data_IF_518169100012
#
_entry.id   IF_518169100012
#
_cell.length_a   1.000
_cell.length_b   1.000
_cell.length_c   1.000
_cell.angle_alpha   90.00
_cell.angle_beta   90.00
_cell.angle_gamma   90.00
#
_symmetry.space_group_name_H-M   'P 1'
#
loop_
_entity.id
_entity.type
_entity.pdbx_description
1 polymer ?
#
# COMPACT_ATOMS: atom_id res chain seq x y z
N UNK A 1 16.23 11.42 -5.94
CA UNK A 1 14.97 11.18 -6.21
C UNK A 1 14.94 10.58 -4.40
N UNK A 2 13.47 11.18 -3.52
CA UNK A 2 14.09 10.79 -2.14
C UNK A 2 13.46 9.25 -1.90
N UNK A 3 14.15 8.40 -1.36
CA UNK A 3 13.82 7.35 -1.36
C UNK A 3 12.66 7.51 0.23
N UNK A 4 11.78 6.86 -0.43
CA UNK A 4 10.26 6.62 0.15
C UNK A 4 10.83 5.46 1.29
N UNK A 5 10.36 5.29 2.67
CA UNK A 5 10.09 3.71 3.39
C UNK A 5 8.84 3.44 3.28
N UNK A 6 8.33 2.28 3.09
CA UNK A 6 7.34 1.72 2.96
C UNK A 6 6.96 0.73 4.15
N UNK A 7 6.30 -0.13 4.71
CA UNK A 7 5.86 -0.99 5.56
C UNK A 7 6.86 -2.63 5.10
N UNK A 8 6.64 -2.43 4.15
CA UNK A 8 7.62 -3.81 3.69
C UNK A 8 9.15 -3.40 3.36
N UNK A 9 9.34 -2.55 2.92
CA UNK A 9 10.90 -2.38 3.42
C UNK A 9 11.68 -1.64 4.58
N UNK A 10 10.75 -1.25 5.45
CA UNK A 10 11.06 -0.88 6.75
C UNK A 10 11.03 -2.50 7.58
N UNK A 11 10.23 -3.39 7.11
CA UNK A 11 10.29 -5.19 7.59
C UNK A 11 11.59 -5.44 7.04
N UNK A 12 12.09 -5.51 5.64
CA UNK A 12 13.00 -6.00 4.83
C UNK A 12 14.23 -5.58 5.44
N UNK A 13 14.36 -4.05 5.87
CA UNK A 13 15.34 -3.34 6.80
C UNK A 13 15.86 -3.91 7.78
N UNK A 14 14.58 -4.85 8.68
CA UNK A 14 14.93 -5.32 10.17
C UNK A 14 15.42 -6.70 10.09
N UNK A 15 15.20 -7.54 8.37
CA UNK A 15 15.25 -8.78 8.87
C UNK A 15 17.17 -8.59 8.43
N UNK A 16 17.03 -7.55 7.06
CA UNK A 16 18.53 -7.60 6.36
C UNK A 16 18.68 -6.10 5.88
N UNK A 17 20.03 -5.35 6.38
CA UNK A 17 20.07 -4.10 6.05
C UNK A 17 20.66 -4.14 4.41
N UNK A 18 21.61 -5.19 4.29
CA UNK A 18 22.32 -5.43 2.31
C UNK A 18 20.92 -5.48 2.11
N UNK A 19 20.11 -6.29 1.84
CA UNK A 19 18.78 -6.53 1.46
C UNK A 19 17.99 -5.88 1.35
N UNK A 20 17.45 -4.25 2.30
CA UNK A 20 16.65 -3.13 1.80
C UNK A 20 17.61 -2.41 0.82
N UNK A 21 19.01 -2.39 1.11
CA UNK A 21 19.87 -1.50 0.52
C UNK A 21 19.96 -2.00 -1.27
N UNK A 22 19.90 -3.30 -1.81
CA UNK A 22 20.24 -4.32 -2.76
C UNK A 22 18.81 -3.72 -3.57
N UNK A 23 17.60 -3.82 -2.94
CA UNK A 23 16.06 -3.94 -3.07
C UNK A 23 16.09 -2.28 -3.57
N UNK A 24 16.71 -1.38 -2.67
CA UNK A 24 16.49 0.28 -3.33
C UNK A 24 17.00 0.60 -4.40
N UNK A 25 18.69 0.22 -4.29
CA UNK A 25 19.49 0.46 -4.78
C UNK A 25 19.82 -0.26 -6.63
N UNK A 26 19.26 -1.29 -6.14
CA UNK A 26 20.10 -2.53 -7.50
C UNK A 26 18.86 -3.33 -7.63
N UNK A 27 17.57 -2.94 -7.75
CA UNK A 27 15.82 -3.83 -7.98
C UNK A 27 16.31 -4.56 -9.59
N UNK A 28 16.78 -4.86 -9.83
CA UNK A 28 17.18 -5.53 -11.06
C UNK A 28 18.14 -6.68 -10.88
N UNK A 29 18.63 -6.78 -9.61
CA UNK A 29 19.28 -7.99 -9.36
C UNK A 29 17.92 -9.25 -8.39
N UNK A 30 16.67 -8.03 -8.26
CA UNK A 30 15.53 -9.45 -7.87
C UNK A 30 15.85 -10.28 -8.35
N UNK A 31 15.75 -11.45 -8.24
CA UNK A 31 15.20 -12.95 -8.56
C UNK A 31 13.47 -12.87 -9.01
N UNK A 32 12.80 -13.51 -10.56
CA UNK A 32 11.45 -13.65 -10.56
C UNK A 32 10.96 -14.32 -9.40
N UNK A 33 9.87 -13.79 -9.36
CA UNK A 33 8.64 -14.69 -8.19
C UNK A 33 8.38 -15.52 -8.58
N UNK A 34 8.62 -16.90 -7.95
CA UNK A 34 8.03 -18.26 -8.13
C UNK A 34 7.22 -18.04 -8.39
N UNK A 35 6.21 -19.10 -9.05
CA UNK A 35 4.98 -19.17 -9.14
C UNK A 35 3.80 -19.88 -7.67
N UNK A 36 4.99 -20.36 -7.19
CA UNK A 36 4.05 -20.52 -5.64
C UNK A 36 3.75 -19.48 -4.58
N UNK A 37 4.99 -18.89 -4.99
CA UNK A 37 4.87 -17.32 -4.49
C UNK A 37 3.62 -16.28 -4.52
N UNK A 38 3.93 -16.40 -6.02
CA UNK A 38 2.80 -15.35 -6.51
C UNK A 38 1.48 -16.03 -6.19
N UNK A 39 1.10 -17.34 -6.40
CA UNK A 39 -0.15 -17.80 -6.10
C UNK A 39 -0.87 -17.52 -4.51
N UNK A 40 0.29 -17.34 -3.48
CA UNK A 40 0.10 -16.50 -1.96
C UNK A 40 -0.03 -14.88 -2.25
N UNK A 41 0.38 -14.56 -2.98
CA UNK A 41 0.00 -12.86 -3.55
C UNK A 41 -1.06 -12.97 -3.50
N UNK A 42 -1.92 -14.33 -4.81
CA UNK A 42 -2.81 -13.90 -5.80
C UNK A 42 -3.93 -14.08 -4.61
N UNK A 43 -3.73 -15.11 -3.52
CA UNK A 43 -4.48 -15.11 -2.39
C UNK A 43 -5.20 -14.09 -1.65
N UNK A 44 -4.11 -13.38 -0.80
CA UNK A 44 -3.67 -12.23 -0.31
C UNK A 44 -5.04 -11.04 -1.26
N UNK A 45 -4.78 -11.30 -2.77
CA UNK A 45 -5.58 -9.94 -2.97
C UNK A 45 -6.52 -10.42 -3.09
N UNK A 46 -7.21 -11.63 -3.00
CA UNK A 46 -8.51 -11.94 -2.85
C UNK A 46 -9.09 -11.93 -1.74
N UNK A 47 -8.61 -12.62 -0.78
CA UNK A 47 -9.09 -12.20 0.70
C UNK A 47 -9.28 -10.86 0.72
N UNK A 48 -8.26 -8.98 0.18
CA UNK A 48 -8.22 -8.21 0.59
C UNK A 48 -9.87 -7.93 -0.01
N UNK A 49 -10.07 -8.50 -1.34
CA UNK A 49 -11.05 -7.92 -2.06
C UNK A 49 -12.22 -8.04 -1.38
N UNK A 50 -12.98 -9.41 -0.66
CA UNK A 50 -13.67 -9.91 0.34
C UNK A 50 -13.90 -9.13 1.73
N UNK A 51 -12.79 -8.58 1.56
CA UNK A 51 -12.76 -7.51 3.12
C UNK A 51 -13.56 -6.57 2.65
N UNK A 52 -13.08 -5.78 1.53
CA UNK A 52 -14.19 -4.46 0.87
C UNK A 52 -15.04 -5.13 0.69
N UNK A 53 -16.06 -6.16 0.42
CA UNK A 53 -17.42 -6.16 0.56
C UNK A 53 -18.40 -6.63 1.53
N UNK A 54 -17.45 -6.62 3.23
CA UNK A 54 -17.76 -6.26 4.73
C UNK A 54 -18.61 -4.52 4.72
N UNK A 55 -17.55 -3.94 4.27
CA UNK A 55 -17.41 -2.26 4.11
C UNK A 55 -18.06 -1.58 2.64
N UNK A 56 -19.29 -1.73 2.24
CA UNK A 56 -19.70 -2.13 1.30
C UNK A 56 -19.49 -0.10 0.87
N UNK A 57 -19.92 0.17 -0.63
CA UNK A 57 -19.92 2.00 -0.58
C UNK A 57 -18.58 2.61 -0.50
N UNK A 58 -17.55 1.15 -0.67
CA UNK A 58 -16.12 2.72 -0.32
C UNK A 58 -15.81 2.88 -1.82
N UNK A 59 -14.92 4.02 -1.72
CA UNK A 59 -13.60 4.67 -2.64
C UNK A 59 -12.59 4.44 -2.89
N UNK A 60 -12.17 3.52 -4.05
CA UNK A 60 -11.04 2.99 -4.35
C UNK A 60 -10.03 4.17 -4.44
N UNK A 61 -8.78 4.14 -3.81
CA UNK A 61 -7.53 5.25 -4.00
C UNK A 61 -6.43 4.34 -4.56
N UNK A 62 -6.36 2.97 -4.75
CA UNK A 62 -5.29 2.31 -5.86
C UNK A 62 -4.80 2.83 -6.47
N UNK A 63 -3.29 3.38 -6.77
CA UNK A 63 -2.94 3.72 -7.51
C UNK A 63 -2.76 2.79 -9.31
N UNK A 64 -2.41 3.08 -9.77
CA UNK A 64 -2.07 2.53 -11.32
C UNK A 64 -1.53 1.19 -11.09
N UNK A 65 -0.26 1.18 -10.22
CA UNK A 65 0.91 0.45 -10.19
C UNK A 65 1.54 0.96 -8.82
N UNK A 66 2.28 -0.32 -8.21
CA UNK A 66 3.58 0.30 -7.23
C UNK A 66 4.07 1.33 -7.62
N UNK A 67 4.81 2.03 -8.53
CA UNK A 67 5.36 2.92 -8.97
C UNK A 67 5.02 4.18 -8.44
N UNK A 68 3.37 4.44 -8.60
CA UNK A 68 3.18 5.46 -9.12
C UNK A 68 2.43 5.88 -7.16
N UNK A 69 2.65 5.24 -6.21
CA UNK A 69 2.09 5.10 -5.14
C UNK A 69 1.19 6.72 -4.43
N UNK A 70 2.26 7.88 -5.13
CA UNK A 70 1.89 9.07 -4.98
C UNK A 70 0.32 9.69 -5.45
N UNK A 71 0.10 9.10 -6.79
CA UNK A 71 -1.37 9.16 -7.12
C UNK A 71 -2.10 8.68 -5.95
N UNK A 72 -1.99 7.48 -5.32
CA UNK A 72 -2.71 7.02 -4.21
C UNK A 72 -2.75 7.97 -3.03
N UNK A 73 -1.95 8.44 -2.36
CA UNK A 73 -1.74 9.67 -1.58
C UNK A 73 -2.82 10.88 -2.08
N UNK A 74 -2.75 11.17 -3.24
CA UNK A 74 -3.71 12.55 -3.87
C UNK A 74 -5.16 11.89 -3.74
N UNK A 75 -5.37 10.37 -4.00
CA UNK A 75 -6.41 10.31 -4.39
C UNK A 75 -7.32 10.55 -2.89
N UNK A 76 -6.48 9.87 -1.73
CA UNK A 76 -7.27 9.79 -0.38
C UNK A 76 -7.02 10.98 0.18
N UNK A 77 -6.20 11.91 -0.13
CA UNK A 77 -6.42 13.25 0.64
C UNK A 77 -8.16 13.91 -0.45
N UNK A 78 -8.07 13.72 -1.61
CA UNK A 78 -9.14 14.01 -2.41
C UNK A 78 -10.20 13.25 -1.73
N UNK A 79 -10.26 12.45 -1.41
CA UNK A 79 -11.23 11.59 -0.65
C UNK A 79 -12.15 12.05 0.37
N UNK A 80 -10.64 12.05 1.80
CA UNK A 80 -10.87 12.85 2.58
C UNK A 80 -11.80 14.07 2.68
N UNK A 81 -11.13 15.07 1.72
CA UNK A 81 -11.66 16.65 1.44
C UNK A 81 -13.08 16.45 0.74
N UNK A 82 -13.66 15.50 0.36
CA UNK A 82 -15.03 14.86 -0.09
C UNK A 82 -15.74 14.65 0.86
N UNK A 83 -15.36 14.39 2.04
CA UNK A 83 -16.58 13.76 2.95
C UNK A 83 -16.50 11.92 3.09
N UNK A 84 -15.83 11.29 1.77
CA UNK A 84 -16.00 10.00 1.68
C UNK A 84 -16.01 9.33 3.55
N UNK A 85 -17.01 8.28 3.70
CA UNK A 85 -16.39 7.55 4.94
C UNK A 85 -15.56 6.27 4.88
N UNK A 86 -15.69 5.48 3.89
CA UNK A 86 -15.10 4.78 3.32
C UNK A 86 -13.92 4.12 2.24
N UNK A 87 -12.91 4.06 2.37
CA UNK A 87 -11.70 4.26 1.35
C UNK A 87 -10.94 3.10 1.42
N UNK A 88 -10.93 2.56 0.40
CA UNK A 88 -10.09 1.19 0.33
C UNK A 88 -8.36 1.76 -0.35
N UNK A 89 -7.28 0.62 -0.20
CA UNK A 89 -6.27 1.22 -0.39
C UNK A 89 -5.75 2.67 0.21
N UNK A 90 -6.30 3.37 0.88
CA UNK A 90 -6.14 4.59 1.33
C UNK A 90 -4.85 4.54 1.64
N UNK A 91 -3.94 5.87 1.26
CA UNK A 91 -2.35 5.74 1.37
C UNK A 91 -1.83 7.12 1.78
N UNK A 92 -1.16 7.15 2.93
CA UNK A 92 -0.75 8.19 3.78
C UNK A 92 0.92 8.70 3.28
N UNK A 93 1.55 9.41 3.33
CA UNK A 93 2.80 9.93 3.73
C UNK A 93 3.28 10.96 4.42
N UNK A 94 4.54 10.56 5.23
CA UNK A 94 4.72 11.55 5.86
C UNK A 94 6.04 11.31 6.22
N UNK A 95 7.63 12.95 6.44
CA UNK A 95 8.61 12.51 6.47
C UNK A 95 9.67 11.37 5.77
N UNK A 96 8.49 10.95 4.55
CA UNK A 96 9.80 9.99 3.75
C UNK A 96 8.90 8.71 3.68
N UNK A 97 8.31 8.20 4.78
CA UNK A 97 7.54 7.16 5.07
C UNK A 97 6.23 7.27 4.77
N UNK A 98 6.07 5.91 3.85
CA UNK A 98 5.02 5.81 2.83
C UNK A 98 3.65 4.84 3.55
N UNK A 99 2.50 4.72 4.01
CA UNK A 99 1.65 4.01 4.80
C UNK A 99 0.28 3.46 3.74
N UNK A 100 -0.05 2.38 3.58
CA UNK A 100 -0.98 1.96 2.84
C UNK A 100 -1.99 1.20 3.72
N UNK A 101 -3.33 1.77 3.58
CA UNK A 101 -4.30 1.00 4.47
C UNK A 101 -4.75 0.04 3.86
N UNK A 102 -5.37 -0.89 3.64
CA UNK A 102 -6.37 -1.75 3.23
C UNK A 102 -7.42 -1.61 2.95
N UNK A 103 -7.98 -0.97 4.31
CA UNK A 103 -9.58 -0.40 4.16
C UNK A 103 -9.59 1.04 5.85
N UNK A 104 -9.95 1.91 4.73
CA UNK A 104 -9.97 3.21 5.86
C UNK A 104 -11.50 3.64 6.18
N UNK A 105 -12.14 3.76 7.35
CA UNK A 105 -13.33 3.64 7.70
C UNK A 105 -13.54 5.12 8.55
N UNK A 106 -14.32 5.77 8.37
CA UNK A 106 -14.81 6.88 9.23
C UNK A 106 -16.34 6.77 10.31
N UNK A 107 -15.82 6.73 11.34
CA UNK A 107 -17.22 6.80 12.53
C UNK A 107 -17.99 8.06 12.80
N UNK A 108 -18.32 7.60 13.70
CA UNK A 108 -18.95 9.31 14.45
C UNK A 108 -17.68 9.73 15.38
N UNK A 109 -16.86 8.91 15.76
CA UNK A 109 -15.79 9.19 16.92
C UNK A 109 -14.35 9.97 15.73
N UNK A 110 -14.36 9.56 14.31
CA UNK A 110 -13.47 9.92 13.02
C UNK A 110 -12.89 8.30 12.73
N UNK A 111 -11.65 9.16 12.43
CA UNK A 111 -10.83 7.72 11.53
C UNK A 111 -10.15 6.99 12.12
#
# INVERSE_FOLDING_TARGET
>A
MKSRLSKSTFIRGLQCEKSLYIYKHHYRLKDPTPPSLQAVFDQGTNVGLLAQELFPNGVDASPENHFKMFESVEKTLKFITNGESIIYEATFQFNNVLAALDILVKDQEGW
#
